data_IF_949945787728
#
_entry.id   IF_949945787728
#
_cell.length_a   1.000
_cell.length_b   1.000
_cell.length_c   1.000
_cell.angle_alpha   90.00
_cell.angle_beta   90.00
_cell.angle_gamma   90.00
#
_symmetry.space_group_name_H-M   'P 1'
#
loop_
_entity.id
_entity.type
_entity.pdbx_description
1 polymer ?
#
# COMPACT_ATOMS: atom_id res chain seq x y z
N UNK A 1 -8.18 -1.67 1.56
CA UNK A 1 -6.83 -1.66 1.14
C UNK A 1 -6.90 -1.75 2.53
N UNK A 2 -5.76 -2.22 2.90
CA UNK A 2 -4.82 -2.37 4.27
C UNK A 2 -3.51 -1.78 4.49
N UNK A 3 -3.05 -0.87 5.89
CA UNK A 3 -2.02 -0.07 5.85
C UNK A 3 -1.51 -0.94 7.44
N UNK A 4 -0.17 -1.21 7.83
CA UNK A 4 0.06 -1.52 8.63
C UNK A 4 1.73 -0.96 9.60
N UNK A 5 0.97 -0.23 10.97
CA UNK A 5 1.99 0.19 11.42
C UNK A 5 2.84 -0.16 11.91
N UNK A 6 4.24 0.75 11.98
CA UNK A 6 5.86 0.55 12.37
C UNK A 6 6.04 -0.08 13.24
N UNK A 7 6.25 -1.25 13.43
CA UNK A 7 7.26 -2.34 13.82
C UNK A 7 8.61 -2.64 13.36
N UNK A 8 9.63 -2.49 13.90
CA UNK A 8 11.34 -2.45 13.14
C UNK A 8 11.34 -4.26 13.90
N UNK A 9 10.97 -4.92 13.15
CA UNK A 9 11.88 -6.48 13.05
C UNK A 9 12.14 -6.40 11.50
N UNK A 10 13.67 -6.40 11.99
CA UNK A 10 14.72 -6.89 10.84
C UNK A 10 14.35 -8.27 10.35
N UNK A 11 13.98 -9.07 9.57
CA UNK A 11 14.08 -10.36 8.81
C UNK A 11 14.09 -9.99 7.05
N UNK A 12 15.28 -10.48 7.01
CA UNK A 12 15.40 -10.08 5.35
C UNK A 12 14.52 -10.95 4.39
N UNK A 13 13.24 -10.55 4.21
CA UNK A 13 11.98 -11.09 3.70
C UNK A 13 12.30 -11.77 2.24
N UNK A 14 12.14 -12.88 1.98
CA UNK A 14 12.29 -13.16 0.75
C UNK A 14 10.90 -13.19 0.30
N UNK A 15 10.27 -12.97 -0.86
CA UNK A 15 9.12 -12.88 -1.74
C UNK A 15 8.53 -14.24 -2.11
N UNK A 16 7.59 -14.30 -0.93
CA UNK A 16 6.87 -15.96 -0.68
C UNK A 16 4.94 -15.37 -2.01
N UNK A 17 5.02 -15.98 -2.68
CA UNK A 17 3.83 -15.95 -3.44
C UNK A 17 2.74 -16.50 -2.66
N UNK A 18 2.12 -15.95 -1.67
CA UNK A 18 0.75 -16.38 -1.63
C UNK A 18 -0.53 -15.63 -1.62
N UNK A 19 -1.73 -15.65 -1.88
CA UNK A 19 -2.79 -15.36 -2.17
C UNK A 19 -3.65 -15.26 -0.61
N UNK A 20 -2.87 -15.00 0.69
CA UNK A 20 -3.26 -14.91 1.68
C UNK A 20 -4.01 -13.53 1.97
N UNK A 21 -5.35 -13.60 2.47
CA UNK A 21 -6.17 -11.97 3.09
C UNK A 21 -4.92 -11.68 3.49
N UNK A 22 -5.07 -9.95 3.12
CA UNK A 22 -4.28 -9.20 3.60
C UNK A 22 -3.75 -9.27 5.09
N UNK A 23 -4.51 -9.33 6.37
CA UNK A 23 -4.42 -9.25 7.07
C UNK A 23 -3.61 -10.43 7.99
N UNK A 24 -3.79 -11.51 7.39
CA UNK A 24 -2.81 -12.65 7.56
C UNK A 24 -1.62 -12.22 6.83
N UNK A 25 -1.30 -11.73 5.56
CA UNK A 25 -0.17 -11.34 4.83
C UNK A 25 0.70 -10.44 5.67
N UNK A 26 0.16 -9.86 6.37
CA UNK A 26 1.07 -8.86 7.12
C UNK A 26 1.12 -9.42 8.81
N UNK A 27 0.35 -10.31 8.78
CA UNK A 27 1.20 -11.30 10.00
C UNK A 27 2.48 -11.84 9.74
N UNK A 28 2.28 -12.69 8.42
CA UNK A 28 3.02 -13.48 7.51
C UNK A 28 4.89 -12.35 7.29
N UNK A 29 4.42 -10.97 6.71
CA UNK A 29 5.08 -10.41 6.46
C UNK A 29 6.51 -9.93 8.16
N UNK A 30 5.92 -10.43 9.29
CA UNK A 30 6.23 -10.18 10.66
C UNK A 30 5.61 -8.86 11.50
N UNK A 31 4.31 -8.40 10.94
CA UNK A 31 3.54 -7.52 11.74
C UNK A 31 2.48 -8.03 12.40
N UNK A 32 2.84 -7.46 13.68
CA UNK A 32 1.49 -8.05 14.64
C UNK A 32 0.38 -7.51 14.57
N UNK A 33 -1.01 -8.79 14.47
CA UNK A 33 -2.25 -8.46 13.83
C UNK A 33 -2.63 -6.91 15.12
N UNK A 34 -2.64 -6.62 15.57
CA UNK A 34 -3.34 -5.56 16.41
C UNK A 34 -2.83 -4.00 15.33
N UNK A 35 -1.35 -4.06 14.92
CA UNK A 35 -1.13 -3.04 14.32
C UNK A 35 -1.77 -2.89 12.42
N UNK A 36 -2.46 -3.98 12.06
CA UNK A 36 -3.02 -4.05 10.74
C UNK A 36 -4.42 -3.04 10.95
N UNK A 37 -4.06 -2.00 10.14
CA UNK A 37 -5.75 -1.34 10.26
C UNK A 37 -6.06 -1.49 8.66
N UNK A 38 -7.31 -2.07 8.55
CA UNK A 38 -8.23 -2.08 7.31
C UNK A 38 -8.61 -0.64 7.18
N UNK A 39 -8.20 0.27 5.77
CA UNK A 39 -8.87 1.03 5.32
C UNK A 39 -9.74 0.22 4.43
N UNK A 40 -11.03 0.74 4.71
CA UNK A 40 -12.62 0.23 3.86
C UNK A 40 -13.74 1.24 3.48
N UNK A 41 -12.85 2.45 3.51
CA UNK A 41 -13.96 3.58 3.54
C UNK A 41 -14.19 3.80 2.49
N UNK A 42 -13.58 3.61 1.59
CA UNK A 42 -13.68 3.24 -0.09
C UNK A 42 -14.83 1.98 -0.71
N UNK A 43 -14.71 1.52 0.08
CA UNK A 43 -15.77 0.40 -0.39
C UNK A 43 -17.23 0.68 -0.61
N UNK A 44 -17.92 0.57 -1.60
CA UNK A 44 -19.35 0.99 -1.99
C UNK A 44 -19.23 2.10 -3.09
N UNK A 45 -18.57 3.29 -2.84
CA UNK A 45 -18.75 4.48 -3.64
C UNK A 45 -18.48 4.69 -4.84
N UNK A 46 -19.43 3.99 -5.55
CA UNK A 46 -19.29 4.30 -7.03
C UNK A 46 -19.51 6.09 -7.25
N UNK A 47 -18.51 6.28 -8.24
CA UNK A 47 -18.35 7.90 -8.41
C UNK A 47 -17.37 9.05 -9.00
N UNK A 48 -16.71 8.49 -9.85
CA UNK A 48 -16.26 9.50 -10.78
C UNK A 48 -15.27 10.93 -10.33
N UNK A 49 -15.18 11.07 -9.23
CA UNK A 49 -14.36 12.43 -8.60
C UNK A 49 -13.29 12.04 -7.28
N UNK A 50 -12.18 13.06 -7.36
CA UNK A 50 -11.34 12.58 -6.09
C UNK A 50 -12.35 13.40 -4.72
N UNK A 51 -13.10 13.60 -4.85
CA UNK A 51 -14.19 14.11 -4.14
C UNK A 51 -14.79 12.92 -3.11
N UNK A 52 -14.39 12.33 -2.28
CA UNK A 52 -14.80 11.47 -1.54
C UNK A 52 -14.31 10.14 -1.19
N UNK A 53 -13.24 10.44 -1.81
CA UNK A 53 -12.53 9.25 -1.74
C UNK A 53 -11.45 9.42 0.26
N UNK A 54 -12.08 9.59 1.55
CA UNK A 54 -11.95 9.32 3.06
C UNK A 54 -10.98 8.83 3.13
N UNK A 55 -10.96 7.36 2.64
CA UNK A 55 -9.31 6.39 3.00
C UNK A 55 -8.39 6.85 2.05
N UNK A 56 -8.44 7.36 0.84
CA UNK A 56 -7.02 7.35 0.08
C UNK A 56 -6.58 8.66 1.02
N UNK A 57 -7.33 9.41 1.41
CA UNK A 57 -6.91 11.08 1.62
C UNK A 57 -5.73 10.45 3.37
N UNK A 58 -6.96 9.93 3.93
CA UNK A 58 -6.16 9.45 5.06
C UNK A 58 -4.81 8.33 5.31
N UNK A 59 -5.22 7.97 4.02
CA UNK A 59 -3.72 7.01 3.65
C UNK A 59 -2.94 8.21 3.72
N UNK A 60 -2.77 8.74 3.04
CA UNK A 60 -1.40 9.92 2.62
C UNK A 60 -0.77 10.37 3.43
N UNK A 61 -2.25 10.99 4.05
CA UNK A 61 -2.16 11.19 5.89
C UNK A 61 -1.59 10.92 6.72
N UNK A 62 -1.60 9.43 6.83
CA UNK A 62 -0.81 8.89 7.80
C UNK A 62 0.30 8.16 7.22
N UNK A 63 0.67 8.07 5.80
CA UNK A 63 2.07 7.78 5.39
C UNK A 63 2.86 9.09 5.49
N UNK A 64 2.19 10.71 5.38
CA UNK A 64 3.01 11.65 5.46
C UNK A 64 3.26 11.94 6.90
N UNK A 65 2.59 11.24 7.97
CA UNK A 65 2.87 11.53 9.37
C UNK A 65 4.05 10.20 9.74
N UNK A 66 4.48 9.12 8.73
CA UNK A 66 5.51 8.39 9.16
C UNK A 66 5.20 7.14 10.14
N UNK A 67 3.45 7.43 10.29
CA UNK A 67 3.07 6.13 10.98
C UNK A 67 2.84 5.06 9.98
N UNK A 68 2.94 4.32 8.99
CA UNK A 68 2.62 3.25 8.03
C UNK A 68 3.97 2.81 7.51
N UNK A 69 4.38 1.84 8.13
CA UNK A 69 5.54 1.05 6.98
C UNK A 69 4.86 -0.19 5.71
N UNK A 70 4.01 -0.44 5.69
CA UNK A 70 3.65 -0.87 4.64
C UNK A 70 2.46 -0.32 4.35
N UNK A 71 2.12 -0.58 2.99
CA UNK A 71 0.65 -0.73 2.44
C UNK A 71 0.42 -1.69 2.08
N UNK A 72 -0.94 -2.65 1.91
CA UNK A 72 -1.30 -4.01 1.43
C UNK A 72 -2.31 -3.75 0.28
N UNK A 73 -2.29 -3.96 -0.90
CA UNK A 73 -3.44 -4.16 -1.72
C UNK A 73 -3.47 -5.21 -2.50
N UNK A 74 -5.22 -5.59 -2.43
CA UNK A 74 -5.09 -6.75 -3.58
C UNK A 74 -4.92 -6.61 -4.80
N UNK A 75 -5.35 -5.12 -5.58
CA UNK A 75 -4.77 -5.22 -6.35
C UNK A 75 -4.20 -3.61 -6.57
N UNK A 76 -3.25 -3.26 -7.11
CA UNK A 76 -2.15 -1.82 -6.99
C UNK A 76 -3.30 -0.73 -7.82
N UNK A 77 -3.73 -1.14 -9.00
CA UNK A 77 -4.74 -0.13 -9.66
C UNK A 77 -5.98 0.26 -8.83
N UNK A 78 -6.12 -0.50 -7.25
CA UNK A 78 -7.34 0.20 -6.75
C UNK A 78 -6.83 1.23 -5.77
N UNK A 79 -5.64 0.88 -5.29
CA UNK A 79 -5.02 2.17 -4.61
C UNK A 79 -5.42 3.68 -4.82
N UNK A 80 -5.17 3.55 -6.15
CA UNK A 80 -5.26 5.00 -6.86
C UNK A 80 -6.27 5.14 -7.84
N UNK A 81 -7.53 5.57 -8.03
CA UNK A 81 -8.20 5.90 -8.93
C UNK A 81 -7.76 6.65 -10.24
N UNK A 82 -6.83 7.51 -10.27
CA UNK A 82 -5.60 8.83 -11.68
C UNK A 82 -4.45 8.48 -11.29
N UNK A 83 -3.61 8.46 -12.25
CA UNK A 83 -2.19 8.49 -12.05
C UNK A 83 -1.75 9.55 -11.50
N UNK A 84 -2.64 10.67 -11.06
CA UNK A 84 -2.04 11.71 -10.56
C UNK A 84 -1.88 11.10 -8.94
N UNK A 85 -3.02 10.81 -8.56
CA UNK A 85 -2.94 10.53 -6.92
C UNK A 85 -2.32 8.76 -6.68
N UNK A 86 -2.00 8.35 -8.30
CA UNK A 86 -0.94 7.30 -7.85
C UNK A 86 0.48 7.91 -7.52
N UNK A 87 0.90 8.96 -8.19
CA UNK A 87 2.56 9.37 -8.50
C UNK A 87 2.49 9.98 -7.24
N UNK A 88 1.34 10.55 -6.39
CA UNK A 88 0.95 11.44 -5.21
C UNK A 88 1.45 10.32 -4.20
N UNK A 89 0.98 8.85 -4.37
CA UNK A 89 1.21 8.17 -3.25
C UNK A 89 2.58 7.60 -3.16
N UNK A 90 2.95 7.56 -4.61
CA UNK A 90 4.40 6.58 -4.46
C UNK A 90 5.27 7.94 -3.96
N UNK A 91 5.37 9.35 -4.20
CA UNK A 91 6.26 9.82 -3.71
C UNK A 91 6.26 9.98 -2.40
N UNK A 92 4.83 10.17 -1.64
CA UNK A 92 5.09 10.04 -0.37
C UNK A 92 4.84 9.23 0.52
N UNK A 93 4.91 7.75 -0.20
CA UNK A 93 5.64 6.42 0.17
C UNK A 93 7.05 6.31 0.50
N UNK A 94 7.38 6.80 -0.75
CA UNK A 94 9.08 6.85 -1.01
C UNK A 94 9.67 7.88 0.34
N UNK A 95 9.16 9.03 0.28
CA UNK A 95 9.92 9.85 1.46
C UNK A 95 9.67 9.75 2.98
N UNK A 96 8.85 8.86 3.05
CA UNK A 96 8.74 7.81 4.11
C UNK A 96 9.34 6.43 4.78
N UNK A 97 9.51 6.05 3.07
CA UNK A 97 10.29 4.06 3.56
C UNK A 97 9.09 3.53 4.51
N UNK A 98 8.10 3.63 3.26
CA UNK A 98 6.41 3.73 3.19
C UNK A 98 6.66 2.03 2.27
N UNK A 99 6.82 0.96 2.00
CA UNK A 99 6.52 -0.33 1.38
C UNK A 99 5.29 -0.75 0.68
N UNK A 100 5.20 -0.59 -0.15
CA UNK A 100 3.68 -1.42 -1.30
C UNK A 100 3.80 -2.56 -1.61
N UNK A 101 2.89 -3.49 -1.50
CA UNK A 101 2.67 -4.76 -1.27
C UNK A 101 1.36 -5.24 -1.76
N UNK A 102 1.17 -6.09 -3.31
CA UNK A 102 0.05 -6.96 -3.88
C UNK A 102 0.45 -8.04 -3.52
N UNK A 103 -0.37 -8.74 -4.21
CA UNK A 103 -0.50 -10.41 -3.95
C UNK A 103 0.83 -11.10 -5.17
N UNK A 104 1.99 -10.48 -5.60
CA UNK A 104 2.52 -11.07 -6.57
C UNK A 104 4.37 -10.14 -6.13
N UNK A 105 4.23 -9.29 -4.68
CA UNK A 105 5.33 -8.82 -4.06
C UNK A 105 4.98 -7.39 -3.14
N UNK A 106 6.54 -7.57 -2.62
CA UNK A 106 6.71 -6.24 -1.81
C UNK A 106 8.27 -5.35 -2.52
N UNK A 107 7.18 -4.16 -2.84
CA UNK A 107 7.99 -3.18 -3.10
C UNK A 107 8.88 -1.57 -2.47
N UNK A 108 9.80 -1.42 -2.94
CA UNK A 108 10.10 -0.33 -2.16
C UNK A 108 9.79 0.80 -3.32
N UNK A 109 9.10 1.96 -2.86
CA UNK A 109 9.16 3.02 -3.53
C UNK A 109 10.50 4.21 -4.01
N UNK A 110 11.53 3.59 -3.11
CA UNK A 110 12.98 4.21 -3.22
C UNK A 110 13.67 3.87 -4.13
N UNK A 111 13.42 2.52 -4.76
CA UNK A 111 13.94 1.79 -5.54
C UNK A 111 14.00 2.35 -6.91
N UNK A 112 14.44 2.37 -8.13
CA UNK A 112 14.39 2.80 -8.87
C UNK A 112 13.59 1.70 -10.08
N UNK A 113 13.89 0.41 -9.56
CA UNK A 113 13.06 -0.99 -10.42
C UNK A 113 11.83 -1.33 -9.62
N UNK A 114 11.26 -1.38 -8.19
CA UNK A 114 10.50 -1.89 -8.46
C UNK A 114 9.48 0.02 -8.53
N UNK A 115 9.96 0.77 -8.54
CA UNK A 115 9.43 2.22 -9.55
C UNK A 115 8.37 1.84 -10.68
N UNK A 116 9.42 1.29 -11.53
CA UNK A 116 9.10 0.59 -12.87
C UNK A 116 8.07 -0.34 -12.69
N UNK A 117 8.44 -1.29 -11.85
CA UNK A 117 7.20 -2.55 -11.85
C UNK A 117 5.64 -1.74 -11.16
N UNK A 118 5.93 -0.65 -10.27
CA UNK A 118 4.40 -0.24 -9.97
C UNK A 118 4.06 0.42 -10.76
N UNK A 119 4.81 1.17 -11.79
CA UNK A 119 4.65 2.34 -12.36
C UNK A 119 3.31 1.27 -13.79
N UNK A 120 4.20 -0.33 -14.12
CA UNK A 120 3.53 -1.14 -15.15
C UNK A 120 2.25 -1.93 -14.33
N UNK A 121 2.52 -1.91 -13.20
CA UNK A 121 1.29 -2.81 -12.66
C UNK A 121 -0.19 -1.55 -12.32
N UNK A 122 -0.31 -0.56 -12.13
CA UNK A 122 -0.71 0.52 -11.83
C UNK A 122 -1.89 0.76 -12.91
N UNK A 123 -1.11 0.38 -14.49
CA UNK A 123 -1.77 0.61 -15.58
C UNK A 123 -2.13 -0.37 -15.98
N UNK A 124 -1.74 -1.44 -15.62
CA UNK A 124 -2.28 -2.93 -16.27
C UNK A 124 -3.63 -3.25 -15.36
N UNK A 125 -5.20 -2.65 -16.21
CA UNK A 125 -6.24 -2.54 -15.51
C UNK A 125 -6.88 -3.22 -16.95
#
# INVERSE_FOLDING_TARGET
>A
MEVVNRHLLKTHYEPTKNSLPNPERAVALGWPREQVLLIDEDLGRSGASAEGRPGFQRLVAEVGLDHIGIVLSLEISRLARSSRDWYQLLEVCALFSTLIADADGVYDPQTYNDRLLLGLNSHAA
#
